data_IF_035192240393
#
_entry.id   IF_035192240393
#
_cell.length_a   1.000
_cell.length_b   1.000
_cell.length_c   1.000
_cell.angle_alpha   90.00
_cell.angle_beta   90.00
_cell.angle_gamma   90.00
#
_symmetry.space_group_name_H-M   'P 1'
#
loop_
_entity.id
_entity.type
_entity.pdbx_description
1 polymer ?
#
# COMPACT_ATOMS: atom_id res chain seq x y z
N UNK A 1 14.10 -28.95 20.41
CA UNK A 1 12.89 -29.30 20.01
C UNK A 1 12.30 -27.73 20.07
N UNK A 2 12.21 -26.82 20.69
CA UNK A 2 11.71 -25.51 21.37
C UNK A 2 12.45 -24.35 20.02
N UNK A 3 13.47 -24.49 19.33
CA UNK A 3 14.15 -23.83 18.59
C UNK A 3 13.68 -23.90 17.55
N UNK A 4 13.49 -25.28 17.03
CA UNK A 4 13.39 -25.76 15.52
C UNK A 4 11.82 -25.36 15.20
N UNK A 5 11.03 -25.07 15.93
CA UNK A 5 10.04 -24.33 16.33
C UNK A 5 9.79 -23.23 15.48
N UNK A 6 10.53 -22.40 16.36
CA UNK A 6 10.52 -20.55 16.67
C UNK A 6 11.44 -20.53 15.26
N UNK A 7 12.34 -21.11 14.55
CA UNK A 7 12.80 -21.11 13.10
C UNK A 7 11.63 -21.21 12.12
N UNK A 8 10.94 -22.15 12.48
CA UNK A 8 9.93 -22.57 11.66
C UNK A 8 8.50 -21.31 11.54
N UNK A 9 8.33 -21.24 12.60
CA UNK A 9 7.28 -19.78 12.78
C UNK A 9 8.16 -18.96 12.34
N UNK A 10 9.07 -18.15 12.36
CA UNK A 10 10.03 -17.48 11.56
C UNK A 10 9.55 -17.36 10.61
N UNK A 11 10.13 -18.65 9.22
CA UNK A 11 9.88 -19.24 8.05
C UNK A 11 8.27 -18.69 7.49
N UNK A 12 7.50 -19.49 8.55
CA UNK A 12 5.70 -18.99 8.02
C UNK A 12 5.80 -17.47 8.34
N UNK A 13 5.73 -16.69 9.32
CA UNK A 13 6.07 -15.14 9.41
C UNK A 13 6.58 -14.50 7.85
N UNK A 14 7.61 -15.06 7.92
CA UNK A 14 8.28 -14.08 6.31
C UNK A 14 7.35 -14.74 5.20
N UNK A 15 7.06 -15.66 5.07
CA UNK A 15 6.08 -15.94 3.62
C UNK A 15 4.39 -15.34 3.87
N UNK A 16 3.80 -14.62 5.74
CA UNK A 16 2.73 -14.36 5.23
C UNK A 16 3.08 -12.97 5.22
N UNK A 17 4.22 -12.06 5.59
CA UNK A 17 4.67 -10.69 5.65
C UNK A 17 4.51 -10.68 3.88
N UNK A 18 5.50 -11.33 3.07
CA UNK A 18 5.84 -10.78 1.99
C UNK A 18 4.10 -10.99 0.73
N UNK A 19 3.02 -12.23 1.44
CA UNK A 19 1.80 -12.25 0.57
C UNK A 19 0.82 -10.99 1.04
N UNK A 20 1.26 -10.23 2.38
CA UNK A 20 0.67 -9.10 3.19
C UNK A 20 1.36 -8.07 2.32
N UNK A 21 2.20 -7.35 1.65
CA UNK A 21 2.85 -6.66 1.22
C UNK A 21 2.44 -6.68 -0.35
N UNK A 22 2.17 -7.54 -1.02
CA UNK A 22 1.88 -7.60 -2.07
C UNK A 22 0.38 -7.89 -1.84
N UNK A 23 -0.38 -7.81 -1.25
CA UNK A 23 -1.72 -7.48 -0.81
C UNK A 23 -2.26 -6.03 -0.82
N UNK A 24 -1.17 -5.26 0.42
CA UNK A 24 -1.43 -4.24 0.13
C UNK A 24 -0.97 -3.09 -1.07
N UNK A 25 0.08 -3.42 -1.81
CA UNK A 25 0.53 -2.72 -2.88
C UNK A 25 -0.77 -2.57 -3.86
N UNK A 26 -1.17 -3.90 -4.36
CA UNK A 26 -2.15 -4.49 -4.86
C UNK A 26 -3.15 -3.66 -4.88
N UNK A 27 -3.64 -3.63 -3.96
CA UNK A 27 -5.08 -3.12 -3.43
C UNK A 27 -5.32 -1.60 -3.83
N UNK A 28 -3.94 -1.15 -2.90
CA UNK A 28 -3.59 0.42 -3.42
C UNK A 28 -3.73 0.81 -4.68
N UNK A 29 -2.83 -0.48 -5.54
CA UNK A 29 -2.96 0.03 -6.99
C UNK A 29 -4.13 -0.13 -7.74
N UNK A 30 -5.06 -0.77 -7.33
CA UNK A 30 -6.37 -0.55 -7.78
C UNK A 30 -7.58 0.41 -7.17
N UNK A 31 -7.07 1.12 -5.80
CA UNK A 31 -7.85 2.66 -5.42
C UNK A 31 -7.23 3.31 -6.38
N UNK A 32 -6.13 3.29 -6.68
CA UNK A 32 -5.07 4.75 -7.39
C UNK A 32 -5.73 4.29 -8.68
N UNK A 33 -5.73 3.44 -9.66
CA UNK A 33 -6.23 3.93 -10.75
C UNK A 33 -7.57 4.21 -11.06
N UNK A 34 -8.83 3.67 -9.89
CA UNK A 34 -9.96 4.39 -9.78
C UNK A 34 -9.75 5.28 -9.63
N UNK A 35 -9.12 6.37 -8.57
CA UNK A 35 -8.82 7.76 -8.55
C UNK A 35 -8.35 8.40 -9.40
N UNK A 36 -7.52 8.02 -10.27
CA UNK A 36 -7.03 8.52 -11.43
C UNK A 36 -7.74 8.63 -12.59
N UNK A 37 -8.57 7.41 -13.03
CA UNK A 37 -9.76 8.10 -13.54
C UNK A 37 -10.57 8.79 -13.21
N UNK A 38 -11.31 9.26 -11.87
CA UNK A 38 -12.32 10.27 -11.63
C UNK A 38 -10.76 11.62 -12.15
N UNK A 39 -10.13 11.82 -12.23
CA UNK A 39 -8.68 12.64 -12.31
C UNK A 39 -8.92 13.50 -14.06
N UNK A 40 -9.01 12.34 -14.85
CA UNK A 40 -9.46 12.45 -15.85
C UNK A 40 -10.40 13.56 -16.93
N UNK A 41 -10.75 14.78 -16.31
CA UNK A 41 -11.96 15.73 -16.78
C UNK A 41 -10.66 16.58 -17.26
N UNK A 42 -11.79 17.40 -18.19
CA UNK A 42 -10.96 18.17 -19.32
C UNK A 42 -9.60 19.34 -18.76
N UNK A 43 -9.89 19.70 -17.96
CA UNK A 43 -8.62 21.04 -17.56
C UNK A 43 -7.01 19.38 -17.25
N UNK A 44 -7.41 18.53 -17.06
CA UNK A 44 -6.23 17.58 -16.23
C UNK A 44 -5.85 16.79 -17.77
N UNK A 45 -7.19 17.10 -18.71
CA UNK A 45 -6.50 16.78 -20.23
C UNK A 45 -5.64 17.85 -20.77
N UNK A 46 -6.16 18.92 -20.37
CA UNK A 46 -5.20 20.05 -21.22
C UNK A 46 -3.64 20.24 -21.09
N UNK A 47 -3.63 20.03 -19.68
CA UNK A 47 -1.75 19.80 -18.62
C UNK A 47 -1.40 18.43 -19.42
N UNK A 48 -1.48 17.50 -19.57
CA UNK A 48 -1.73 16.17 -20.30
C UNK A 48 -1.37 16.41 -21.66
N UNK A 49 -1.37 17.08 -22.58
CA UNK A 49 -1.39 16.92 -23.99
C UNK A 49 0.18 17.17 -24.41
N UNK A 50 1.13 18.22 -23.21
CA UNK A 50 2.26 18.10 -23.79
C UNK A 50 3.31 17.02 -23.63
N UNK A 51 3.18 16.72 -22.15
CA UNK A 51 3.67 15.47 -22.10
C UNK A 51 2.84 14.02 -20.53
N UNK A 52 1.80 13.13 -21.67
CA UNK A 52 0.77 12.57 -21.01
C UNK A 52 1.31 11.46 -20.32
N UNK A 53 2.69 10.80 -20.71
CA UNK A 53 3.59 9.65 -19.85
C UNK A 53 3.51 10.10 -18.65
N UNK A 54 4.85 11.19 -18.90
CA UNK A 54 5.49 11.80 -17.54
C UNK A 54 3.97 12.60 -16.50
N UNK A 55 3.43 13.00 -16.73
CA UNK A 55 1.91 13.71 -16.11
C UNK A 55 1.00 12.70 -15.29
N UNK A 56 0.97 11.47 -16.34
CA UNK A 56 0.19 10.06 -15.34
C UNK A 56 0.94 9.68 -14.66
N UNK A 57 2.44 9.60 -14.85
CA UNK A 57 3.27 8.78 -13.74
C UNK A 57 3.47 9.34 -13.12
N UNK A 58 3.47 11.10 -12.71
CA UNK A 58 3.76 11.95 -11.44
C UNK A 58 2.00 11.76 -10.59
N UNK A 59 0.77 11.61 -11.54
CA UNK A 59 -0.24 11.68 -10.89
C UNK A 59 -0.66 10.53 -9.74
N UNK A 60 0.05 9.36 -10.34
CA UNK A 60 -0.17 7.88 -9.92
C UNK A 60 0.52 7.47 -8.98
N UNK A 61 1.60 8.25 -8.88
CA UNK A 61 2.90 8.11 -7.52
C UNK A 61 2.33 8.93 -6.64
N UNK A 62 2.11 10.26 -6.29
CA UNK A 62 1.45 10.76 -5.89
C UNK A 62 0.01 10.13 -5.23
N UNK A 63 -0.53 9.46 -5.71
CA UNK A 63 -1.81 9.12 -5.20
C UNK A 63 -1.39 7.66 -4.12
N UNK A 64 -0.55 7.13 -5.20
CA UNK A 64 -0.04 6.23 -4.27
C UNK A 64 0.35 6.25 -3.18
N UNK A 65 1.91 6.95 -2.99
CA UNK A 65 2.50 7.95 -1.64
C UNK A 65 1.53 8.23 -0.74
N UNK A 66 -0.06 9.14 -0.95
CA UNK A 66 -0.66 9.76 0.00
C UNK A 66 -1.44 8.86 0.39
N UNK A 67 -1.74 7.65 -0.30
CA UNK A 67 -2.67 5.91 0.34
C UNK A 67 -1.65 5.09 1.30
N UNK A 68 -0.82 4.83 0.45
CA UNK A 68 0.43 4.04 1.40
C UNK A 68 1.40 4.51 2.31
N UNK A 69 1.66 5.66 2.43
CA UNK A 69 2.62 6.10 3.48
C UNK A 69 1.99 5.97 4.79
N UNK A 70 0.76 5.60 5.41
CA UNK A 70 0.83 5.82 6.63
C UNK A 70 0.56 3.91 6.65
N UNK A 71 0.20 3.41 6.02
CA UNK A 71 -0.10 1.93 5.69
C UNK A 71 0.93 0.98 5.68
N UNK A 72 2.02 1.84 5.09
CA UNK A 72 2.71 0.84 4.74
C UNK A 72 4.21 0.97 6.70
N UNK A 73 4.06 2.27 6.97
CA UNK A 73 4.09 2.36 8.58
C UNK A 73 3.49 1.68 9.81
N UNK A 74 1.75 1.28 9.04
CA UNK A 74 1.21 0.36 10.07
C UNK A 74 2.00 -1.07 9.35
N UNK A 75 1.62 -1.34 8.35
CA UNK A 75 2.55 -2.86 8.22
C UNK A 75 3.65 -3.18 9.05
N UNK A 76 4.97 -2.33 8.82
CA UNK A 76 5.79 -2.40 9.13
C UNK A 76 5.97 -2.92 11.06
N UNK A 77 5.02 -1.85 11.29
CA UNK A 77 4.62 -2.14 12.90
C UNK A 77 3.78 -3.18 12.93
N UNK A 78 3.03 -3.89 12.43
CA UNK A 78 2.36 -5.15 12.96
C UNK A 78 3.40 -6.14 12.56
N UNK A 79 4.32 -5.95 11.35
CA UNK A 79 5.08 -7.22 10.81
C UNK A 79 6.12 -7.40 12.34
N UNK A 80 6.77 -6.43 13.30
CA UNK A 80 7.72 -6.15 14.27
C UNK A 80 6.91 -7.22 15.57
N UNK A 81 5.08 -6.55 15.72
CA UNK A 81 4.86 -6.95 17.13
C UNK A 81 4.78 -8.71 16.72
N UNK A 82 4.39 -8.99 15.31
CA UNK A 82 4.69 -10.44 15.39
C UNK A 82 5.57 -11.14 15.73
N UNK A 83 6.87 -10.52 15.00
CA UNK A 83 8.17 -11.08 15.58
C UNK A 83 8.43 -11.22 16.66
N UNK A 84 8.55 -10.29 17.33
CA UNK A 84 8.20 -10.33 19.63
C UNK A 84 7.18 -11.31 19.99
N UNK A 85 6.11 -11.49 19.40
CA UNK A 85 4.85 -12.93 19.71
C UNK A 85 5.85 -14.22 19.23
N UNK A 86 6.92 -14.33 18.09
CA UNK A 86 7.53 -15.67 18.39
C UNK A 86 8.63 -15.74 19.75
N UNK A 87 9.61 -14.84 19.71
CA UNK A 87 10.50 -14.88 20.78
C UNK A 87 10.39 -13.32 21.15
N UNK A 88 10.69 -13.41 22.31
CA UNK A 88 11.00 -11.57 22.96
C UNK A 88 12.67 -11.51 22.27
N UNK A 89 13.53 -12.45 22.13
CA UNK A 89 14.52 -11.76 21.86
C UNK A 89 14.60 -11.25 20.47
N UNK A 90 13.60 -10.89 19.38
CA UNK A 90 13.51 -10.93 18.17
C UNK A 90 12.81 -9.45 18.39
N UNK A 91 12.39 -8.75 19.34
CA UNK A 91 11.82 -7.34 19.35
C UNK A 91 13.13 -6.19 18.76
N UNK A 92 14.76 -6.41 19.05
CA UNK A 92 15.30 -5.52 18.23
C UNK A 92 15.22 -5.27 16.58
N UNK A 93 15.32 -6.66 16.38
CA UNK A 93 14.99 -7.05 14.79
C UNK A 93 14.01 -6.58 13.90
N UNK A 94 12.64 -6.48 15.09
CA UNK A 94 11.69 -6.09 14.79
C UNK A 94 11.45 -4.16 14.65
N UNK A 95 12.12 -3.81 15.56
CA UNK A 95 12.69 -2.36 15.71
C UNK A 95 12.80 -1.81 14.42
N UNK A 96 13.93 -3.07 13.86
CA UNK A 96 15.45 -2.23 12.89
C UNK A 96 13.97 -2.39 11.52
N UNK A 97 13.14 -2.90 11.60
CA UNK A 97 11.87 -2.93 10.67
C UNK A 97 11.15 -1.53 10.36
N UNK A 98 11.13 -0.90 11.77
CA UNK A 98 10.05 -0.12 11.87
C UNK A 98 10.65 1.63 11.28
N UNK A 99 12.03 1.36 10.74
CA UNK A 99 12.41 2.53 10.03
C UNK A 99 12.01 2.82 9.00
N UNK A 100 11.77 4.28 8.63
CA UNK A 100 11.38 5.31 7.86
C UNK A 100 11.96 5.25 5.68
N UNK A 101 13.34 4.86 6.60
CA UNK A 101 14.12 5.26 5.86
C UNK A 101 14.92 3.64 4.94
N UNK A 102 13.84 2.57 5.33
CA UNK A 102 14.21 1.90 4.72
C UNK A 102 13.65 1.52 3.36
N UNK A 103 12.78 2.85 2.78
CA UNK A 103 11.94 2.64 1.30
C UNK A 103 12.13 3.93 0.59
N UNK A 104 12.90 3.46 -0.39
CA UNK A 104 12.60 4.80 -1.33
C UNK A 104 11.43 4.43 -2.23
N UNK A 105 10.43 5.82 -1.99
CA UNK A 105 9.17 5.94 -3.06
C UNK A 105 9.55 6.36 -4.19
N UNK A 106 8.78 6.17 -5.40
CA UNK A 106 8.40 7.01 -6.39
C UNK A 106 8.31 8.34 -6.12
N UNK A 107 8.83 9.56 -7.00
CA UNK A 107 9.11 10.67 -6.94
C UNK A 107 9.22 11.40 -5.28
N UNK A 108 9.50 10.92 -4.41
CA UNK A 108 9.63 11.41 -3.26
C UNK A 108 10.55 13.06 -2.80
N UNK A 109 10.90 13.81 -4.16
CA UNK A 109 12.26 14.41 -4.22
C UNK A 109 11.14 15.96 -3.89
N UNK A 110 9.61 15.77 -4.83
CA UNK A 110 8.44 17.01 -5.03
C UNK A 110 8.00 17.38 -3.96
N UNK A 111 7.64 18.67 -3.22
CA UNK A 111 7.35 18.94 -1.79
C UNK A 111 5.65 18.70 -2.25
N UNK A 112 5.50 18.12 -1.27
CA UNK A 112 3.59 17.59 -0.83
C UNK A 112 3.11 19.11 -1.50
N UNK A 113 2.32 18.79 -2.38
CA UNK A 113 0.93 20.12 -2.84
C UNK A 113 0.07 19.39 -1.80
N UNK A 114 0.03 20.00 -0.78
CA UNK A 114 -0.88 20.68 -0.07
C UNK A 114 -2.54 20.50 -0.27
N UNK A 115 -3.08 19.63 -1.03
CA UNK A 115 -4.36 19.56 -0.98
C UNK A 115 -5.42 19.93 0.43
N UNK A 116 -5.47 21.53 0.04
CA UNK A 116 -7.07 22.02 1.46
C UNK A 116 -7.90 21.48 1.23
N UNK A 117 -7.93 20.18 2.25
CA UNK A 117 -9.05 19.52 2.57
C UNK A 117 -9.63 20.38 3.75
N UNK A 118 -9.99 21.13 3.54
CA UNK A 118 -11.62 21.75 4.44
C UNK A 118 -11.87 20.92 4.86
N UNK A 119 -11.98 20.91 6.17
CA UNK A 119 -12.98 20.15 6.94
C UNK A 119 -14.28 20.22 7.23
N UNK A 120 -14.78 19.30 6.74
CA UNK A 120 -16.18 18.66 7.43
C UNK A 120 -16.28 17.39 7.95
N UNK A 121 -16.07 17.49 9.45
CA UNK A 121 -16.41 17.29 10.90
C UNK A 121 -17.69 17.88 11.28
N UNK A 122 -18.72 17.14 11.38
CA UNK A 122 -19.96 17.14 12.17
C UNK A 122 -20.84 16.11 11.53
N UNK A 123 -20.97 14.59 11.91
CA UNK A 123 -22.35 14.20 12.40
C UNK A 123 -21.79 12.63 13.29
N UNK A 124 -22.38 12.39 14.69
CA UNK A 124 -22.89 11.53 15.27
C UNK A 124 -22.07 10.05 15.43
N UNK A 125 -21.66 9.64 16.92
CA UNK A 125 -21.69 8.29 16.81
C UNK A 125 -22.51 7.48 17.01
N UNK A 126 -22.73 6.28 16.47
CA UNK A 126 -23.61 5.29 16.52
C UNK A 126 -22.27 4.44 17.21
N UNK A 127 -22.58 3.45 18.37
CA UNK A 127 -21.69 2.34 18.70
C UNK A 127 -22.92 1.27 18.27
N UNK A 128 -22.41 0.11 17.90
CA UNK A 128 -22.90 -1.56 18.18
C UNK A 128 -21.96 -2.24 18.84
N UNK A 129 -22.94 -3.10 20.05
CA UNK A 129 -22.08 -3.97 20.94
C UNK A 129 -21.64 -5.22 20.17
N UNK A 130 -20.68 -5.86 21.30
CA UNK A 130 -19.94 -6.93 21.20
C UNK A 130 -20.87 -7.92 21.04
N UNK A 131 -20.89 -9.12 20.67
CA UNK A 131 -21.18 -10.54 20.86
C UNK A 131 -19.70 -11.71 20.49
N UNK A 132 -20.05 -12.44 21.65
CA UNK A 132 -18.68 -13.26 22.04
C UNK A 132 -18.73 -14.47 21.41
N UNK A 133 -17.88 -15.08 20.93
CA UNK A 133 -17.46 -16.87 20.53
C UNK A 133 -16.47 -16.31 19.94
N UNK A 134 -16.07 -17.88 19.00
CA UNK A 134 -14.85 -18.85 20.11
C UNK A 134 -13.66 -18.93 20.11
N UNK A 135 -13.06 -19.68 20.78
CA UNK A 135 -11.36 -19.39 21.43
C UNK A 135 -10.63 -20.83 20.26
N UNK A 136 -10.23 -20.40 18.73
CA UNK A 136 -9.71 -21.51 18.07
C UNK A 136 -9.00 -20.46 16.77
N UNK A 137 -8.06 -20.29 16.65
CA UNK A 137 -7.21 -19.88 15.23
C UNK A 137 -7.59 -18.48 15.04
N UNK A 138 -7.06 -17.62 16.50
CA UNK A 138 -6.89 -16.16 15.90
C UNK A 138 -6.54 -15.06 15.14
N UNK A 139 -5.35 -15.71 14.38
CA UNK A 139 -4.84 -15.28 13.63
C UNK A 139 -4.91 -14.83 12.10
N UNK A 140 -5.85 -15.68 11.70
CA UNK A 140 -6.40 -15.48 10.69
C UNK A 140 -7.53 -14.50 10.55
N UNK A 141 -8.35 -14.40 11.33
CA UNK A 141 -9.13 -13.29 11.86
C UNK A 141 -8.77 -11.82 12.06
N UNK A 142 -7.44 -11.59 12.42
CA UNK A 142 -6.94 -10.30 12.27
C UNK A 142 -6.14 -9.60 10.99
N UNK A 143 -6.27 -10.68 9.83
CA UNK A 143 -6.15 -10.26 8.11
C UNK A 143 -7.48 -9.58 7.74
N UNK A 144 -8.36 -9.81 7.96
CA UNK A 144 -9.42 -9.41 7.82
C UNK A 144 -10.35 -8.24 8.63
N UNK A 145 -9.86 -8.26 9.75
CA UNK A 145 -9.74 -7.39 10.74
C UNK A 145 -9.23 -5.74 10.69
N UNK A 146 -7.88 -5.74 10.67
CA UNK A 146 -7.05 -4.71 10.39
C UNK A 146 -7.48 -3.91 8.56
N UNK A 147 -7.45 -4.84 7.66
CA UNK A 147 -8.20 -4.15 6.41
C UNK A 147 -9.42 -3.47 6.36
N UNK A 148 -10.30 -4.15 7.23
CA UNK A 148 -11.84 -3.34 7.46
C UNK A 148 -12.12 -2.22 8.12
N UNK A 149 -10.86 -1.72 9.03
CA UNK A 149 -11.09 -0.66 10.00
C UNK A 149 -10.39 1.08 9.04
N UNK A 150 -9.87 1.01 8.02
CA UNK A 150 -9.61 1.84 7.08
C UNK A 150 -10.21 2.57 6.19
N UNK A 151 -10.97 1.39 5.26
CA UNK A 151 -11.82 1.73 4.03
C UNK A 151 -13.25 2.18 3.77
N UNK A 152 -13.49 2.78 4.63
CA UNK A 152 -15.46 2.90 4.79
C UNK A 152 -15.40 4.41 4.63
N UNK A 153 -14.60 5.30 3.78
CA UNK A 153 -14.38 7.01 3.36
C UNK A 153 -15.11 6.86 1.96
N UNK A 154 -14.98 5.92 0.57
CA UNK A 154 -14.23 6.56 -0.14
C UNK A 154 -15.29 5.91 -1.43
N UNK A 155 -16.83 5.58 -0.91
CA UNK A 155 -17.47 4.93 -1.98
C UNK A 155 -18.91 5.90 -2.06
N UNK A 156 -18.96 6.59 -2.59
CA UNK A 156 -19.57 7.66 -2.78
C UNK A 156 -19.51 9.02 -3.96
N UNK A 157 -19.95 8.78 -5.25
CA UNK A 157 -20.23 9.66 -6.17
C UNK A 157 -20.02 9.01 -7.45
N UNK A 158 -20.62 8.28 -8.18
CA UNK A 158 -20.16 7.85 -8.89
C UNK A 158 -21.59 8.46 -9.79
N UNK A 159 -21.33 9.73 -10.75
CA UNK A 159 -22.59 10.20 -11.25
C UNK A 159 -21.67 10.92 -12.35
N UNK A 160 -22.11 10.17 -13.71
CA UNK A 160 -22.15 10.26 -15.02
C UNK A 160 -21.42 12.01 -15.24
N UNK A 161 -20.50 11.52 -15.98
CA UNK A 161 -19.93 12.62 -16.97
C UNK A 161 -20.00 11.97 -18.34
N UNK A 162 -20.38 11.13 -19.32
CA UNK A 162 -20.22 10.75 -20.76
C UNK A 162 -21.32 11.60 -21.25
N UNK A 163 -20.85 12.24 -21.91
CA UNK A 163 -21.74 13.18 -23.10
C UNK A 163 -20.71 14.19 -23.37
N UNK A 164 -19.33 13.97 -24.41
CA UNK A 164 -18.77 15.25 -25.58
C UNK A 164 -17.63 14.58 -25.75
N UNK A 165 -16.97 13.33 -25.95
CA UNK A 165 -15.78 13.14 -25.77
C UNK A 165 -15.75 13.17 -27.31
N UNK A 166 -14.43 14.51 -27.74
CA UNK A 166 -13.97 14.01 -29.32
C UNK A 166 -13.41 12.93 -29.28
N UNK A 167 -13.10 11.95 -30.39
CA UNK A 167 -11.77 10.97 -30.63
C UNK A 167 -10.73 10.99 -30.48
N UNK A 168 -10.20 11.91 -30.43
CA UNK A 168 -9.10 12.39 -29.86
C UNK A 168 -8.41 12.37 -28.38
N UNK A 169 -9.73 12.73 -27.64
CA UNK A 169 -9.56 12.70 -26.11
C UNK A 169 -9.86 11.01 -25.34
N UNK A 170 -10.64 10.31 -26.52
CA UNK A 170 -10.64 9.06 -26.10
C UNK A 170 -9.42 8.08 -25.91
N UNK A 171 -8.95 8.52 -27.11
CA UNK A 171 -7.13 7.88 -27.51
C UNK A 171 -6.19 8.75 -26.47
N UNK A 172 -6.55 10.08 -25.83
CA UNK A 172 -5.64 10.42 -24.91
C UNK A 172 -5.66 9.43 -23.38
N UNK A 173 -6.73 9.72 -23.09
CA UNK A 173 -7.07 9.06 -21.82
C UNK A 173 -6.96 7.54 -21.77
N UNK A 174 -7.26 6.76 -22.68
CA UNK A 174 -6.67 5.91 -22.82
C UNK A 174 -4.99 5.15 -22.58
N UNK A 175 -4.23 6.41 -23.44
CA UNK A 175 -2.88 6.31 -22.98
C UNK A 175 -2.35 6.31 -21.72
N UNK A 176 -3.15 7.61 -21.01
CA UNK A 176 -2.94 8.13 -19.93
C UNK A 176 -3.10 6.82 -18.59
N UNK A 177 -4.35 6.31 -19.31
CA UNK A 177 -4.69 4.88 -18.65
C UNK A 177 -3.62 3.61 -18.20
N UNK A 178 -2.96 3.93 -19.89
CA UNK A 178 -2.31 2.77 -20.20
C UNK A 178 -0.80 2.92 -19.45
N UNK A 179 -0.43 4.66 -19.25
CA UNK A 179 0.76 5.10 -19.27
C UNK A 179 0.80 4.53 -16.78
N UNK A 180 -0.38 4.96 -16.46
CA UNK A 180 -0.47 4.70 -15.34
C UNK A 180 -0.82 3.50 -14.78
N UNK A 181 -1.07 2.61 -15.40
CA UNK A 181 -0.99 1.17 -15.53
C UNK A 181 0.28 0.61 -15.57
N UNK A 182 1.23 1.29 -16.37
CA UNK A 182 2.31 0.41 -16.86
C UNK A 182 3.17 1.08 -15.74
N UNK A 183 3.04 2.23 -15.02
CA UNK A 183 3.67 3.05 -14.16
C UNK A 183 3.81 2.00 -12.40
N UNK A 184 2.78 1.42 -12.30
CA UNK A 184 2.69 1.27 -11.17
C UNK A 184 3.02 -0.51 -11.31
N UNK A 185 2.86 -1.18 -12.47
CA UNK A 185 3.36 -2.34 -12.39
C UNK A 185 4.77 -2.59 -12.25
N UNK A 186 5.81 -1.84 -12.95
CA UNK A 186 6.74 -1.35 -12.88
C UNK A 186 7.48 -1.05 -11.41
N UNK A 187 6.84 0.27 -10.91
CA UNK A 187 7.52 1.10 -10.12
C UNK A 187 7.45 1.07 -8.75
N UNK A 188 6.04 -0.07 -8.67
CA UNK A 188 5.24 -0.42 -7.25
C UNK A 188 5.30 -1.75 -6.85
N UNK A 189 5.08 -2.77 -8.15
CA UNK A 189 5.03 -3.85 -7.95
C UNK A 189 6.26 -4.74 -8.64
N UNK A 190 6.85 -3.95 -9.72
CA UNK A 190 7.55 -4.83 -10.52
C UNK A 190 8.75 -5.54 -9.55
N UNK A 191 9.77 -6.45 -10.61
CA UNK A 191 10.73 -7.34 -10.38
C UNK A 191 11.66 -7.01 -11.20
N UNK A 192 13.01 -5.88 -10.98
CA UNK A 192 14.23 -6.47 -11.74
C UNK A 192 14.36 -4.53 -12.49
N UNK A 193 13.35 -4.00 -12.03
CA UNK A 193 13.36 -2.47 -12.75
C UNK A 193 14.44 -1.91 -11.78
N UNK A 194 15.58 -0.76 -12.24
CA UNK A 194 16.13 0.20 -11.75
C UNK A 194 15.44 1.75 -11.62
N UNK A 195 15.16 2.34 -10.46
CA UNK A 195 15.28 1.85 -9.33
C UNK A 195 14.30 0.77 -8.76
N UNK A 196 14.69 0.23 -7.42
CA UNK A 196 13.55 -0.98 -7.45
C UNK A 196 12.47 -1.06 -7.21
N UNK A 197 11.48 -1.60 -7.22
CA UNK A 197 10.20 -1.43 -7.17
C UNK A 197 9.73 -1.16 -5.74
N UNK A 198 8.76 -1.05 -5.13
CA UNK A 198 8.43 -0.60 -3.75
C UNK A 198 8.40 -2.14 -3.05
N UNK A 199 7.79 -2.81 -3.75
CA UNK A 199 7.16 -4.39 -3.58
C UNK A 199 8.57 -5.41 -2.93
N UNK A 200 9.43 -5.18 -4.30
CA UNK A 200 10.66 -5.72 -4.51
C UNK A 200 11.60 -5.33 -3.25
N UNK A 201 11.76 -4.08 -2.42
CA UNK A 201 12.52 -3.53 -1.28
C UNK A 201 11.74 -4.07 -0.36
N UNK A 202 10.52 -4.24 -0.27
CA UNK A 202 10.03 -4.45 1.11
C UNK A 202 10.01 -5.99 1.35
N UNK A 203 10.31 -6.78 0.17
CA UNK A 203 10.42 -8.42 0.46
C UNK A 203 11.91 -8.42 0.65
N UNK A 204 12.94 -7.64 -0.01
CA UNK A 204 14.02 -7.73 0.39
C UNK A 204 14.33 -7.54 2.10
N UNK A 205 13.52 -6.47 2.45
CA UNK A 205 13.78 -6.18 4.24
C UNK A 205 13.42 -7.41 4.79
N UNK A 206 12.25 -8.09 4.44
CA UNK A 206 11.39 -8.91 5.04
C UNK A 206 12.29 -10.14 5.08
N UNK A 207 12.91 -10.75 3.73
CA UNK A 207 14.21 -11.38 3.88
C UNK A 207 15.40 -11.18 5.04
N UNK A 208 15.70 -10.19 4.81
CA UNK A 208 16.95 -9.77 5.54
C UNK A 208 16.58 -10.12 7.02
N UNK A 209 15.15 -9.44 7.79
CA UNK A 209 14.40 -9.89 8.69
C UNK A 209 14.46 -11.02 9.66
N UNK A 210 14.16 -11.94 8.35
CA UNK A 210 13.81 -13.13 8.41
C UNK A 210 15.21 -14.02 8.60
N UNK A 211 15.73 -13.70 7.73
CA UNK A 211 17.13 -14.50 7.95
C UNK A 211 17.90 -14.05 9.28
N UNK A 212 17.93 -12.63 9.80
CA UNK A 212 18.75 -12.08 10.95
C UNK A 212 17.72 -13.07 11.89
N UNK A 213 16.26 -13.18 12.47
CA UNK A 213 15.49 -13.34 13.30
C UNK A 213 16.26 -15.07 13.28
N UNK A 214 16.59 -15.93 12.50
CA UNK A 214 16.78 -17.69 12.21
C UNK A 214 18.03 -17.39 12.66
N UNK A 215 19.14 -17.07 12.56
CA UNK A 215 20.51 -16.72 12.90
C UNK A 215 20.72 -16.60 14.37
N UNK A 216 20.26 -15.40 14.74
CA UNK A 216 19.59 -15.19 16.44
C UNK A 216 19.29 -16.02 17.25
N UNK A 217 18.38 -17.00 16.71
CA UNK A 217 17.61 -18.20 16.96
C UNK A 217 18.62 -19.09 17.17
N UNK A 218 19.49 -19.35 16.76
CA UNK A 218 20.73 -20.43 16.90
C UNK A 218 21.36 -20.50 18.21
#
# INVERSE_FOLDING_TARGET
>A
MERAIKRQAVAEWRDLQILSAAALINLAGVHARAAFAERLVDDALREALFNPTEWATGQIDAILRQALRLEIKAFWKGAAEDLALIDPSLVPIGEALKREDGLILPNDDEPEQEVEQEALLETDAVVPAESAQPKGLGWISRFGGRVATGATGLATTATAAVNTASPDGLKLTTRLRSAAGQRIDGAWMGQGAEPEAVLAQMIALIDEAAYSARTGLS
#
